data_IF_519281491981
#
_entry.id   IF_519281491981
#
_cell.length_a   1.000
_cell.length_b   1.000
_cell.length_c   1.000
_cell.angle_alpha   90.00
_cell.angle_beta   90.00
_cell.angle_gamma   90.00
#
_symmetry.space_group_name_H-M   'P 1'
#
loop_
_entity.id
_entity.type
_entity.pdbx_description
1 polymer ?
#
# COMPACT_ATOMS: atom_id res chain seq x y z
N UNK A 1 -0.17 -14.08 -23.70
CA UNK A 1 0.17 -13.05 -22.67
C UNK A 1 -0.91 -13.25 -21.42
N UNK A 2 -0.22 -13.48 -20.71
CA UNK A 2 -1.16 -13.54 -19.00
C UNK A 2 -1.87 -12.35 -18.73
N UNK A 3 -2.93 -12.71 -17.91
CA UNK A 3 -3.68 -11.45 -17.70
C UNK A 3 -3.27 -10.10 -16.95
N UNK A 4 -1.92 -10.88 -15.84
CA UNK A 4 -1.44 -9.77 -15.30
C UNK A 4 -0.19 -9.23 -16.20
N UNK A 5 0.26 -9.32 -17.14
CA UNK A 5 1.17 -9.01 -18.42
C UNK A 5 0.23 -7.70 -18.63
N UNK A 6 -0.56 -7.99 -19.37
CA UNK A 6 -1.39 -7.14 -19.96
C UNK A 6 -2.15 -5.77 -18.64
N UNK A 7 -1.96 -5.72 -17.32
CA UNK A 7 -1.96 -4.69 -16.27
C UNK A 7 -1.29 -4.31 -16.09
N UNK A 8 0.01 -4.98 -16.19
CA UNK A 8 1.27 -3.88 -15.54
C UNK A 8 2.12 -3.52 -16.71
N UNK A 9 1.62 -4.29 -17.99
CA UNK A 9 2.33 -4.01 -19.14
C UNK A 9 3.92 -4.05 -19.25
N UNK A 10 4.50 -5.26 -18.11
CA UNK A 10 5.58 -5.82 -18.00
C UNK A 10 5.51 -7.33 -17.65
N UNK A 11 6.65 -7.90 -18.27
CA UNK A 11 6.33 -9.44 -18.03
C UNK A 11 6.86 -10.08 -16.85
N UNK A 12 7.22 -9.36 -16.17
CA UNK A 12 7.63 -9.91 -14.73
C UNK A 12 7.46 -8.52 -13.51
N UNK A 13 6.14 -8.24 -13.44
CA UNK A 13 5.77 -7.47 -12.39
C UNK A 13 6.05 -7.22 -11.19
N UNK A 14 7.01 -6.33 -9.90
CA UNK A 14 7.30 -5.86 -8.88
C UNK A 14 5.77 -5.25 -8.41
N UNK A 15 5.22 -6.10 -7.21
CA UNK A 15 3.79 -6.03 -6.47
C UNK A 15 3.98 -5.85 -5.10
N UNK A 16 4.51 -4.09 -4.63
CA UNK A 16 4.53 -4.05 -3.39
C UNK A 16 3.11 -4.11 -2.87
N UNK A 17 3.14 -4.38 -1.00
CA UNK A 17 2.78 -4.16 -0.07
C UNK A 17 2.50 -2.67 0.63
N UNK A 18 1.54 -2.35 0.64
CA UNK A 18 1.11 -1.15 1.55
C UNK A 18 0.36 -1.19 2.86
N UNK A 19 1.39 -1.49 3.75
CA UNK A 19 0.78 -2.03 5.40
C UNK A 19 0.08 -0.80 5.92
N UNK A 20 -1.34 -1.11 6.10
CA UNK A 20 -1.58 -0.26 6.83
C UNK A 20 -1.29 -0.07 8.32
N UNK A 21 -1.26 1.16 9.05
CA UNK A 21 -1.11 1.28 10.44
C UNK A 21 -2.52 0.06 11.17
N UNK A 22 -2.15 0.20 12.57
CA UNK A 22 -3.34 -0.93 13.22
C UNK A 22 -4.27 -0.09 13.01
N UNK A 23 -5.69 -0.71 12.79
CA UNK A 23 -6.95 -0.05 12.80
C UNK A 23 -7.69 0.04 14.10
N UNK A 24 -8.66 0.26 14.12
CA UNK A 24 -10.21 0.70 15.21
C UNK A 24 -10.12 -1.26 15.79
N UNK A 25 -10.10 -1.94 16.67
CA UNK A 25 -9.66 -2.74 17.30
C UNK A 25 -8.52 -3.93 17.09
N UNK A 26 -7.34 -3.22 16.75
CA UNK A 26 -5.92 -3.83 17.04
C UNK A 26 -5.65 -3.33 18.28
N UNK A 27 -4.67 -4.14 18.60
CA UNK A 27 -4.03 -3.81 19.92
C UNK A 27 -3.06 -2.34 20.11
N UNK A 28 -2.65 -2.51 18.56
CA UNK A 28 -2.08 -1.13 18.92
C UNK A 28 -2.53 -0.29 17.77
N UNK A 29 -3.72 -0.30 18.15
CA UNK A 29 -4.09 1.52 17.51
C UNK A 29 -4.40 2.55 18.15
N UNK A 30 -3.68 3.48 17.54
CA UNK A 30 -3.84 5.19 18.77
C UNK A 30 -4.59 5.86 18.49
N UNK A 31 -6.07 5.92 19.67
CA UNK A 31 -6.91 6.59 19.22
C UNK A 31 -6.65 7.99 19.52
N UNK A 32 -5.15 8.48 20.03
CA UNK A 32 -5.24 10.01 19.59
C UNK A 32 -4.70 10.37 18.70
N UNK A 33 -4.27 9.75 17.62
CA UNK A 33 -3.54 9.81 16.11
C UNK A 33 -4.66 9.46 15.14
N UNK A 34 -5.75 8.67 15.60
CA UNK A 34 -6.94 8.30 15.20
C UNK A 34 -6.71 8.13 13.45
N UNK A 35 -8.03 7.43 12.80
CA UNK A 35 -8.01 7.08 11.50
C UNK A 35 -7.43 8.09 10.20
N UNK A 36 -7.67 9.10 11.02
CA UNK A 36 -6.72 10.31 9.66
C UNK A 36 -5.64 10.15 9.74
N UNK A 37 -5.13 9.94 10.50
CA UNK A 37 -3.39 9.75 10.52
C UNK A 37 -3.24 8.32 9.79
N UNK A 38 -3.95 7.42 10.03
CA UNK A 38 -3.76 6.40 9.58
C UNK A 38 -3.54 6.40 7.87
N UNK A 39 -4.62 7.04 7.59
CA UNK A 39 -4.64 7.21 6.10
C UNK A 39 -3.96 8.15 5.20
N UNK A 40 -3.14 9.29 5.96
CA UNK A 40 -1.95 10.02 6.08
C UNK A 40 -0.82 9.11 6.03
N UNK A 41 -0.37 7.91 6.50
CA UNK A 41 0.50 7.34 6.10
C UNK A 41 0.55 6.09 5.04
N UNK A 42 -0.38 5.71 5.16
CA UNK A 42 -0.91 5.03 3.54
C UNK A 42 -0.47 5.93 2.88
N UNK A 43 -1.06 6.83 2.88
CA UNK A 43 -0.49 8.01 1.81
C UNK A 43 0.82 7.95 1.57
N UNK A 44 1.70 8.87 2.20
CA UNK A 44 2.61 9.00 2.20
C UNK A 44 3.51 6.94 1.98
N UNK A 45 3.23 6.19 2.41
CA UNK A 45 4.37 5.40 1.76
C UNK A 45 3.41 4.94 0.79
N UNK A 46 2.23 5.12 -0.05
CA UNK A 46 1.75 4.44 -1.36
C UNK A 46 2.77 5.55 -2.02
N UNK A 47 2.59 6.68 -1.85
CA UNK A 47 3.77 7.40 -2.61
C UNK A 47 5.40 7.28 -2.77
N UNK A 48 5.87 6.60 -1.45
CA UNK A 48 7.08 5.98 -1.74
C UNK A 48 7.63 4.87 -2.56
N UNK A 49 6.78 3.70 -2.34
CA UNK A 49 6.20 2.86 -3.23
C UNK A 49 6.56 3.20 -4.82
N UNK A 50 5.25 3.86 -5.39
CA UNK A 50 5.49 4.36 -6.37
C UNK A 50 6.23 4.80 -6.97
N UNK A 51 7.19 5.83 -6.02
CA UNK A 51 8.39 7.30 -6.81
C UNK A 51 9.69 5.80 -6.18
N UNK A 52 9.87 4.57 -6.02
CA UNK A 52 10.62 3.22 -5.86
C UNK A 52 10.13 2.44 -7.08
N UNK A 53 9.37 2.60 -8.22
CA UNK A 53 9.31 2.42 -9.55
C UNK A 53 8.45 0.30 -9.20
N UNK A 54 7.53 0.57 -8.36
CA UNK A 54 6.50 -0.80 -8.16
C UNK A 54 5.71 -0.63 -9.22
N UNK A 55 5.26 -1.86 -10.00
CA UNK A 55 4.55 -1.80 -11.19
C UNK A 55 2.68 -2.08 -10.42
N UNK A 56 3.22 -2.40 -9.49
CA UNK A 56 1.37 -2.05 -8.82
C UNK A 56 1.45 -2.38 -7.07
N UNK A 57 0.20 -2.18 -6.39
CA UNK A 57 0.23 -1.99 -5.14
C UNK A 57 -0.72 -2.84 -4.51
N UNK A 58 -0.61 -3.59 -3.43
CA UNK A 58 -2.04 -4.53 -2.30
C UNK A 58 -2.00 -4.04 -1.38
N UNK A 59 -2.94 -4.10 -0.94
CA UNK A 59 -3.13 -3.08 0.92
C UNK A 59 -3.62 -4.24 1.47
N UNK A 60 -2.92 -4.52 2.95
CA UNK A 60 -3.61 -5.05 4.26
C UNK A 60 -3.57 -4.61 4.87
#
# INVERSE_FOLDING_TARGET
>A
MTWLQDLCGVSKPIIAMCHLHALPGDPDYDPERGMAWVVEQARADLHALQDGGVDAVMFS
#
